data_IF_873035574136
#
_entry.id   IF_873035574136
#
_cell.length_a   1.000
_cell.length_b   1.000
_cell.length_c   1.000
_cell.angle_alpha   90.00
_cell.angle_beta   90.00
_cell.angle_gamma   90.00
#
_symmetry.space_group_name_H-M   'P 1'
#
loop_
_entity.id
_entity.type
_entity.pdbx_description
1 polymer ?
#
# COMPACT_ATOMS: atom_id res chain seq x y z
N UNK A 1 -24.29 7.57 8.29
CA UNK A 1 -22.32 6.88 8.91
C UNK A 1 -22.29 6.28 8.42
N UNK A 2 -20.70 6.64 7.55
CA UNK A 2 -19.92 5.66 6.81
C UNK A 2 -19.81 4.59 7.27
N UNK A 3 -19.12 3.41 6.97
CA UNK A 3 -18.58 2.49 7.37
C UNK A 3 -17.34 2.67 7.88
N UNK A 4 -16.47 3.55 7.25
CA UNK A 4 -15.26 4.43 7.68
C UNK A 4 -14.79 4.89 8.88
N UNK A 5 -16.10 5.51 9.88
CA UNK A 5 -16.32 5.78 11.46
C UNK A 5 -16.50 4.45 11.70
N UNK A 6 -16.93 3.74 11.40
CA UNK A 6 -17.14 2.44 12.66
C UNK A 6 -15.83 1.70 12.99
N UNK A 7 -14.96 1.46 11.65
CA UNK A 7 -13.65 1.05 11.97
C UNK A 7 -12.76 1.63 12.07
N UNK A 8 -12.62 3.00 12.36
CA UNK A 8 -11.41 3.43 12.82
C UNK A 8 -12.14 3.64 14.52
N UNK A 9 -13.29 3.42 14.89
CA UNK A 9 -14.05 3.44 16.16
C UNK A 9 -13.27 2.19 17.02
N UNK A 10 -13.57 1.03 16.27
CA UNK A 10 -14.16 -0.35 17.06
C UNK A 10 -11.93 -1.05 17.07
N UNK A 11 -11.10 -0.10 16.70
CA UNK A 11 -9.69 -0.29 17.03
C UNK A 11 -9.35 0.51 18.44
N UNK A 12 -9.83 1.79 18.19
CA UNK A 12 -9.72 2.43 19.74
C UNK A 12 -9.96 1.76 20.58
N UNK A 13 -11.27 1.48 20.83
CA UNK A 13 -11.83 1.11 21.86
C UNK A 13 -11.27 -0.71 22.79
N UNK A 14 -10.58 -1.33 21.97
CA UNK A 14 -9.98 -3.01 22.88
C UNK A 14 -8.68 -2.82 23.15
N UNK A 15 -8.20 -1.82 23.40
CA UNK A 15 -6.80 -1.62 23.56
C UNK A 15 -6.54 -1.30 25.28
N UNK A 16 -6.60 -1.91 26.21
CA UNK A 16 -6.39 -1.93 27.82
C UNK A 16 -4.72 -2.03 27.95
N UNK A 17 -4.29 -0.98 28.66
CA UNK A 17 -2.95 -1.42 29.16
C UNK A 17 -2.78 -2.52 30.28
N UNK A 18 -2.57 -3.86 30.00
CA UNK A 18 -1.84 -3.96 31.04
C UNK A 18 -0.68 -4.10 31.13
N UNK A 19 -0.35 -4.13 32.66
CA UNK A 19 1.28 -3.85 33.78
C UNK A 19 2.07 -5.29 33.27
N UNK A 20 3.50 -4.59 33.16
CA UNK A 20 4.46 -5.14 33.81
C UNK A 20 4.42 -5.57 35.02
N UNK A 21 5.47 -6.87 35.37
CA UNK A 21 6.54 -6.32 36.23
C UNK A 21 8.17 -7.16 35.37
N UNK A 22 9.00 -6.85 35.44
CA UNK A 22 10.40 -7.05 35.79
C UNK A 22 11.21 -8.40 35.16
N UNK A 23 11.96 -9.09 34.31
CA UNK A 23 12.80 -10.28 33.76
C UNK A 23 14.13 -9.36 32.90
N UNK A 24 14.80 -9.38 32.95
CA UNK A 24 15.75 -9.55 32.12
C UNK A 24 16.47 -10.77 31.18
N UNK A 25 15.86 -11.07 30.13
CA UNK A 25 16.10 -11.54 28.79
C UNK A 25 16.95 -10.84 27.71
N UNK A 26 18.00 -10.09 27.40
CA UNK A 26 18.59 -9.90 25.88
C UNK A 26 17.88 -10.87 25.09
N UNK A 27 16.56 -10.43 24.53
CA UNK A 27 16.28 -11.40 23.00
C UNK A 27 16.84 -10.35 22.15
N UNK A 28 17.33 -10.28 20.95
CA UNK A 28 17.99 -9.79 20.35
C UNK A 28 16.58 -9.13 19.51
N UNK A 29 16.20 -8.04 19.44
CA UNK A 29 14.57 -7.37 19.13
C UNK A 29 15.10 -7.32 17.37
N UNK A 30 15.02 -8.60 16.94
CA UNK A 30 14.59 -8.75 15.42
C UNK A 30 13.30 -8.29 15.18
N UNK A 31 13.22 -6.56 14.98
CA UNK A 31 12.16 -5.88 14.41
C UNK A 31 11.65 -6.31 13.21
N UNK A 32 10.58 -7.39 13.61
CA UNK A 32 9.94 -7.96 12.48
C UNK A 32 10.02 -7.45 11.06
N UNK A 33 11.20 -8.53 10.52
CA UNK A 33 11.36 -8.10 9.16
C UNK A 33 10.42 -8.82 8.57
N UNK A 34 8.95 -8.81 8.88
CA UNK A 34 7.67 -9.36 7.36
C UNK A 34 8.20 -9.63 6.24
N UNK A 35 8.78 -10.78 6.10
CA UNK A 35 8.91 -10.89 4.41
C UNK A 35 7.79 -11.80 4.28
N UNK A 36 7.15 -11.83 3.33
CA UNK A 36 6.12 -12.68 2.44
C UNK A 36 6.19 -13.86 2.37
N UNK A 37 5.61 -14.77 3.52
CA UNK A 37 5.65 -16.05 3.25
C UNK A 37 5.27 -16.66 2.23
N UNK A 38 5.55 -17.84 1.45
CA UNK A 38 4.98 -18.92 0.40
C UNK A 38 3.29 -18.72 -0.09
N UNK A 39 2.51 -18.90 1.02
CA UNK A 39 1.42 -18.99 1.77
C UNK A 39 0.76 -17.50 0.63
N UNK A 40 1.52 -16.37 1.31
CA UNK A 40 0.98 -14.85 1.29
C UNK A 40 1.48 -14.60 -0.44
N UNK A 41 2.14 -15.39 -0.40
CA UNK A 41 3.08 -14.63 -1.91
C UNK A 41 1.98 -15.16 -3.23
N UNK A 42 1.19 -16.63 -2.82
CA UNK A 42 0.25 -17.68 -4.13
C UNK A 42 -1.49 -16.70 -3.60
N UNK A 43 -0.93 -16.06 -2.46
CA UNK A 43 -2.64 -15.25 -2.19
C UNK A 43 -2.69 -13.71 -2.97
N UNK A 44 -1.46 -13.44 -2.62
CA UNK A 44 -0.94 -12.19 -3.60
C UNK A 44 -1.27 -12.52 -5.21
N UNK A 45 -0.80 -13.00 -5.61
CA UNK A 45 -0.88 -13.70 -7.30
C UNK A 45 -2.32 -14.23 -7.84
N UNK A 46 -3.02 -14.81 -6.88
CA UNK A 46 -3.83 -15.58 -7.18
C UNK A 46 -5.04 -14.12 -7.01
N UNK A 47 -4.88 -13.48 -5.90
CA UNK A 47 -6.09 -12.40 -6.06
C UNK A 47 -5.77 -11.19 -7.25
N UNK A 48 -4.40 -10.99 -7.71
CA UNK A 48 -3.84 -10.31 -8.66
C UNK A 48 -4.52 -10.73 -9.76
N UNK A 49 -4.20 -11.66 -10.23
CA UNK A 49 -5.16 -12.42 -11.13
C UNK A 49 -6.42 -12.25 -11.70
N UNK A 50 -7.36 -12.10 -10.64
CA UNK A 50 -8.66 -11.95 -10.87
C UNK A 50 -8.72 -10.57 -11.15
N UNK A 51 -7.72 -9.61 -10.50
CA UNK A 51 -8.68 -8.40 -10.42
C UNK A 51 -7.23 -7.30 -11.62
N UNK A 52 -6.77 -7.89 -11.87
CA UNK A 52 -5.83 -7.25 -13.09
C UNK A 52 -6.16 -6.46 -14.63
N UNK A 53 -7.70 -7.01 -14.63
CA UNK A 53 -8.90 -6.59 -15.64
C UNK A 53 -9.13 -5.33 -15.14
N UNK A 54 -8.99 -4.94 -14.02
CA UNK A 54 -9.47 -3.47 -13.18
C UNK A 54 -8.43 -2.76 -12.50
N UNK A 55 -7.25 -3.23 -13.37
CA UNK A 55 -6.23 -2.61 -12.66
C UNK A 55 -6.05 -0.60 -12.47
N UNK A 56 -6.42 -0.69 -14.05
CA UNK A 56 -7.10 1.24 -14.17
C UNK A 56 -7.59 1.69 -13.72
N UNK A 57 -9.13 1.02 -13.20
CA UNK A 57 -9.89 1.53 -12.72
C UNK A 57 -9.87 1.81 -10.89
N UNK A 58 -8.89 0.77 -10.62
CA UNK A 58 -8.64 0.19 -8.92
C UNK A 58 -7.53 1.95 -8.74
N UNK A 59 -6.46 1.69 -9.97
CA UNK A 59 -5.06 2.94 -9.72
C UNK A 59 -6.01 4.31 -9.44
N UNK A 60 -6.90 4.44 -9.89
CA UNK A 60 -7.77 5.99 -10.56
C UNK A 60 -8.36 6.14 -9.48
N UNK A 61 -9.07 5.26 -8.85
CA UNK A 61 -9.84 5.38 -7.73
C UNK A 61 -9.30 5.60 -6.30
N UNK A 62 -8.37 4.73 -5.82
CA UNK A 62 -7.08 5.02 -5.06
C UNK A 62 -6.09 6.05 -5.42
N UNK A 63 -5.79 6.58 -6.33
CA UNK A 63 -5.45 7.59 -6.30
C UNK A 63 -6.60 8.75 -6.18
N UNK A 64 -7.55 8.97 -6.66
CA UNK A 64 -8.49 9.90 -6.51
C UNK A 64 -9.07 9.92 -5.24
N UNK A 65 -8.90 9.14 -4.25
CA UNK A 65 -9.11 8.89 -2.87
C UNK A 65 -7.88 9.76 -2.00
N UNK A 66 -6.85 9.18 -2.29
CA UNK A 66 -5.64 10.05 -2.12
C UNK A 66 -5.62 10.96 -1.96
N UNK A 67 -5.68 11.41 -3.09
CA UNK A 67 -5.91 13.11 -3.34
C UNK A 67 -6.66 13.91 -2.23
N UNK A 68 -8.06 13.53 -2.63
CA UNK A 68 -8.90 13.74 -1.48
C UNK A 68 -9.13 13.74 -0.12
N UNK A 69 -8.36 12.58 0.40
CA UNK A 69 -8.44 12.68 1.81
C UNK A 69 -6.97 12.64 2.79
N UNK A 70 -6.38 12.85 1.55
CA UNK A 70 -5.19 12.95 2.37
C UNK A 70 -4.32 13.96 1.60
N UNK A 71 -4.90 15.76 1.41
CA UNK A 71 -4.26 16.74 1.01
C UNK A 71 -2.82 16.68 1.11
N UNK A 72 -2.14 16.68 2.04
CA UNK A 72 -0.96 16.66 2.43
C UNK A 72 -0.60 15.97 0.86
N UNK A 73 -0.79 14.84 0.07
CA UNK A 73 -0.01 13.78 -0.88
C UNK A 73 -0.61 15.07 -2.18
N UNK A 74 -1.22 16.04 -1.78
CA UNK A 74 -1.18 17.20 -3.61
C UNK A 74 0.11 17.84 -3.92
N UNK A 75 0.97 17.96 -2.87
CA UNK A 75 2.38 19.07 -2.78
C UNK A 75 3.13 18.07 -3.79
N UNK A 76 3.22 16.97 -3.81
CA UNK A 76 4.23 16.16 -5.02
C UNK A 76 2.89 16.24 -6.72
N UNK A 77 1.89 16.68 -6.54
CA UNK A 77 1.03 16.32 -7.55
C UNK A 77 1.05 18.29 -8.47
N UNK A 78 1.55 19.30 -7.86
CA UNK A 78 1.07 20.37 -7.63
C UNK A 78 1.51 20.76 -9.21
N UNK A 79 1.91 20.40 -9.99
CA UNK A 79 2.26 20.91 -11.69
C UNK A 79 0.95 20.64 -12.12
N UNK A 80 0.19 19.60 -11.87
CA UNK A 80 -1.28 18.91 -12.40
C UNK A 80 -2.15 20.42 -12.55
N UNK A 81 -2.92 20.40 -13.56
CA UNK A 81 -4.07 21.63 -13.70
C UNK A 81 -5.09 21.44 -12.92
N UNK A 82 -5.28 19.50 -13.04
CA UNK A 82 -6.42 18.84 -12.70
C UNK A 82 -6.36 17.79 -11.66
N UNK A 83 -6.74 18.12 -10.38
CA UNK A 83 -6.82 17.15 -9.26
C UNK A 83 -7.58 16.74 -8.99
N UNK A 84 -9.15 17.04 -9.63
CA UNK A 84 -10.32 16.71 -9.45
C UNK A 84 -10.43 14.75 -9.72
N UNK A 85 -11.20 14.08 -9.19
CA UNK A 85 -11.26 12.81 -8.98
C UNK A 85 -11.54 12.35 -10.45
N UNK A 86 -11.06 11.39 -11.11
CA UNK A 86 -11.23 10.93 -12.46
C UNK A 86 -10.70 11.40 -13.46
N UNK A 87 -9.85 13.07 -13.11
CA UNK A 87 -9.49 13.83 -14.00
C UNK A 87 -8.47 13.05 -15.12
N UNK A 88 -8.01 13.40 -16.35
CA UNK A 88 -7.03 12.28 -17.30
C UNK A 88 -5.69 12.69 -16.81
N UNK A 89 -5.06 13.92 -15.35
CA UNK A 89 -3.87 13.26 -15.01
C UNK A 89 -3.94 12.04 -13.96
N UNK A 90 -5.16 12.16 -13.21
CA UNK A 90 -5.54 10.98 -12.01
C UNK A 90 -5.58 9.51 -13.06
N UNK A 91 -6.32 9.73 -13.66
CA UNK A 91 -6.50 8.53 -14.68
C UNK A 91 -5.23 7.75 -15.33
N UNK A 92 -4.29 8.69 -15.77
CA UNK A 92 -3.31 8.64 -16.25
C UNK A 92 -1.83 8.22 -15.45
N UNK A 93 -2.03 8.44 -14.32
CA UNK A 93 -1.02 8.25 -13.28
C UNK A 93 -1.67 7.16 -12.65
N UNK A 94 -2.60 6.68 -12.31
CA UNK A 94 -3.10 5.22 -11.66
C UNK A 94 -2.86 4.45 -12.29
N UNK A 95 -3.27 4.53 -13.66
CA UNK A 95 -2.57 3.57 -14.51
C UNK A 95 -0.76 3.41 -14.59
N UNK A 96 -0.38 4.21 -14.21
CA UNK A 96 1.35 4.40 -14.15
C UNK A 96 1.89 3.56 -12.42
N UNK A 97 0.88 3.45 -11.40
CA UNK A 97 0.84 3.00 -10.71
C UNK A 97 1.00 1.58 -10.64
N UNK A 98 -0.68 1.52 -10.72
CA UNK A 98 -0.68 0.01 -11.08
C UNK A 98 -0.09 -0.94 -11.88
N UNK A 99 0.79 -0.03 -13.15
CA UNK A 99 1.70 -1.01 -13.76
C UNK A 99 2.97 -1.37 -12.93
N UNK A 100 3.29 -0.25 -11.80
CA UNK A 100 4.45 -0.51 -10.80
C UNK A 100 3.87 -1.70 -9.75
N UNK A 101 2.76 -1.51 -9.03
CA UNK A 101 2.66 -3.03 -8.57
C UNK A 101 2.21 -4.10 -9.08
N UNK A 102 1.88 -4.31 -10.82
CA UNK A 102 1.77 -5.03 -11.11
C UNK A 102 3.51 -5.79 -11.33
N UNK A 103 4.53 -5.06 -11.79
CA UNK A 103 6.00 -4.96 -11.64
C UNK A 103 6.23 -5.37 -10.64
N UNK A 104 6.50 -5.28 -9.31
CA UNK A 104 6.12 -5.60 -8.29
C UNK A 104 5.87 -7.15 -7.75
N UNK A 105 4.32 -7.45 -8.29
CA UNK A 105 3.65 -8.88 -8.23
C UNK A 105 4.46 -10.04 -8.79
N UNK A 106 5.36 -9.29 -9.93
CA UNK A 106 5.96 -10.50 -10.97
C UNK A 106 7.59 -10.25 -10.26
N UNK A 107 8.13 -9.38 -9.74
CA UNK A 107 9.00 -9.72 -8.73
C UNK A 107 9.08 -9.68 -6.72
N UNK A 108 8.08 -10.58 -7.02
CA UNK A 108 7.45 -10.83 -5.24
C UNK A 108 8.51 -11.62 -4.67
N UNK A 109 9.09 -12.32 -5.31
CA UNK A 109 10.29 -13.12 -4.86
C UNK A 109 11.65 -12.37 -4.13
N UNK A 110 11.77 -11.12 -4.61
CA UNK A 110 12.94 -10.22 -4.36
C UNK A 110 12.67 -8.49 -5.02
N UNK A 111 11.74 -8.11 -4.28
CA UNK A 111 11.07 -6.80 -4.02
C UNK A 111 11.99 -5.87 -3.87
N UNK A 112 13.14 -5.88 -3.13
CA UNK A 112 14.43 -4.87 -3.03
C UNK A 112 15.27 -5.08 -4.18
N UNK A 113 15.56 -6.25 -4.77
CA UNK A 113 16.49 -6.40 -6.22
C UNK A 113 15.47 -5.76 -7.63
N UNK A 114 14.55 -6.58 -7.45
CA UNK A 114 13.46 -6.09 -8.71
C UNK A 114 13.05 -4.92 -8.71
N UNK A 115 12.90 -3.86 -7.91
CA UNK A 115 12.18 -2.90 -7.93
C UNK A 115 13.25 -1.33 -7.65
N UNK A 116 14.69 -1.46 -7.99
CA UNK A 116 15.80 -0.68 -7.43
C UNK A 116 15.59 0.61 -8.16
N UNK A 117 15.41 0.66 -9.89
CA UNK A 117 15.44 1.93 -10.45
C UNK A 117 14.59 2.50 -9.84
N UNK A 118 12.99 1.92 -9.47
CA UNK A 118 11.86 3.11 -8.92
C UNK A 118 12.05 3.29 -7.47
N UNK A 119 12.97 2.48 -6.64
CA UNK A 119 13.62 3.42 -5.39
C UNK A 119 13.98 4.65 -5.68
N UNK A 120 15.09 4.30 -6.39
CA UNK A 120 16.44 5.56 -7.24
C UNK A 120 15.73 6.59 -7.50
N UNK A 121 14.21 6.32 -8.21
CA UNK A 121 13.35 7.27 -9.43
C UNK A 121 12.18 8.14 -7.67
N UNK A 122 12.03 7.12 -7.00
CA UNK A 122 11.37 8.16 -6.12
C UNK A 122 12.48 8.92 -5.05
N UNK A 123 13.65 8.37 -4.71
CA UNK A 123 14.73 8.59 -3.31
C UNK A 123 14.91 9.75 -3.98
N UNK A 124 15.75 9.98 -5.47
CA UNK A 124 16.57 10.78 -5.75
C UNK A 124 15.80 11.96 -6.41
N UNK A 125 14.67 11.54 -7.59
CA UNK A 125 14.37 12.64 -8.65
C UNK A 125 13.33 12.62 -7.63
N UNK A 126 12.16 12.16 -7.39
CA UNK A 126 10.41 12.58 -7.11
C UNK A 126 10.34 13.27 -5.67
N UNK A 127 11.65 12.18 -4.76
CA UNK A 127 11.83 12.54 -3.05
C UNK A 127 10.72 12.97 -2.34
N UNK A 128 9.81 11.68 -3.05
CA UNK A 128 8.44 11.34 -2.10
C UNK A 128 8.46 10.84 -0.60
N UNK A 129 8.03 12.06 0.50
CA UNK A 129 8.39 10.86 1.52
C UNK A 129 8.18 9.55 1.96
N UNK A 130 8.85 9.16 2.62
CA UNK A 130 8.34 7.24 2.71
C UNK A 130 7.13 7.34 3.18
N UNK A 131 6.72 7.57 3.98
CA UNK A 131 5.36 7.92 4.70
C UNK A 131 3.89 7.72 3.90
N UNK A 132 3.89 8.18 2.62
CA UNK A 132 3.30 9.08 1.83
C UNK A 132 3.22 7.09 1.24
N UNK A 133 3.95 6.02 0.99
CA UNK A 133 3.12 5.21 0.21
C UNK A 133 2.58 3.72 1.41
N UNK A 134 2.49 4.35 2.14
CA UNK A 134 1.51 3.48 2.96
C UNK A 134 0.20 4.04 3.22
N UNK A 135 -0.13 5.46 3.02
CA UNK A 135 -0.92 6.02 2.46
C UNK A 135 -1.58 5.91 1.08
N UNK A 136 -1.19 5.56 0.07
CA UNK A 136 -1.53 5.01 -1.28
C UNK A 136 -1.66 3.60 -0.82
N UNK A 137 -0.69 2.34 -0.63
CA UNK A 137 -1.05 1.32 -0.33
C UNK A 137 -2.43 1.20 0.87
N UNK A 138 -2.76 1.81 1.85
CA UNK A 138 -3.87 2.04 2.39
C UNK A 138 -4.84 2.39 1.52
N UNK A 139 -4.87 3.44 0.37
CA UNK A 139 -6.31 3.67 -0.65
C UNK A 139 -5.95 2.72 -1.65
N UNK A 140 -5.81 1.92 -1.81
CA UNK A 140 -5.67 0.42 -2.46
C UNK A 140 -6.35 -0.64 -2.29
N UNK A 141 -6.22 -0.78 -1.03
CA UNK A 141 -6.78 -1.80 -0.03
C UNK A 141 -8.56 -1.60 -0.04
N UNK A 142 -8.35 -0.41 0.26
CA UNK A 142 -9.97 0.14 0.15
C UNK A 142 -10.46 -0.05 -1.27
N UNK A 143 -9.94 0.37 -2.05
CA UNK A 143 -10.38 0.45 -3.59
C UNK A 143 -11.06 -1.16 -4.53
N UNK A 144 -9.61 -2.63 -3.88
CA UNK A 144 -9.65 -3.60 -3.99
C UNK A 144 -11.14 -4.15 -3.48
N UNK A 145 -10.92 -4.06 -1.79
CA UNK A 145 -12.54 -4.54 -0.92
C UNK A 145 -13.88 -4.12 -1.66
N UNK A 146 -13.94 -2.63 -2.50
CA UNK A 146 -14.86 -1.68 -2.37
C UNK A 146 -15.07 -2.67 -4.00
N UNK A 147 -14.40 -2.73 -4.89
CA UNK A 147 -14.51 -3.50 -5.93
C UNK A 147 -15.01 -5.00 -6.35
N UNK A 148 -14.02 -5.70 -5.07
CA UNK A 148 -13.76 -7.30 -5.40
C UNK A 148 -14.43 -7.73 -3.83
N UNK A 149 -15.79 -7.42 -3.33
CA UNK A 149 -16.19 -7.80 -1.82
C UNK A 149 -16.44 -9.14 -1.64
N UNK A 150 -16.67 -9.96 -2.44
CA UNK A 150 -16.74 -11.45 -2.57
C UNK A 150 -15.01 -12.19 -2.34
N UNK A 151 -14.00 -11.90 -3.37
CA UNK A 151 -13.12 -12.39 -3.50
C UNK A 151 -11.78 -11.83 -2.02
N UNK A 152 -12.16 -10.40 -1.63
CA UNK A 152 -11.16 -9.63 -0.60
C UNK A 152 -11.85 -10.31 0.98
N UNK A 153 -11.34 -11.43 0.72
CA UNK A 153 -11.36 -12.09 2.04
C UNK A 153 -10.27 -11.64 3.42
N UNK A 154 -10.43 -11.71 4.40
CA UNK A 154 -9.57 -11.45 5.33
C UNK A 154 -8.18 -12.20 5.32
N UNK A 155 -8.09 -13.29 4.44
CA UNK A 155 -6.82 -13.62 4.19
C UNK A 155 -5.87 -12.89 3.04
N UNK A 156 -6.76 -12.64 1.88
CA UNK A 156 -6.63 -11.64 1.31
C UNK A 156 -6.50 -10.06 1.54
N UNK A 157 -6.96 -9.86 2.18
CA UNK A 157 -6.50 -8.44 3.10
C UNK A 157 -5.29 -8.60 3.24
N UNK A 158 -4.87 -9.51 4.27
CA UNK A 158 -3.76 -9.98 5.17
C UNK A 158 -2.46 -9.98 4.25
N UNK A 159 -2.67 -10.90 3.28
CA UNK A 159 -1.57 -10.81 2.42
C UNK A 159 -1.24 -9.69 1.54
N UNK A 160 -2.44 -9.11 1.40
CA UNK A 160 -2.06 -7.84 0.26
C UNK A 160 -1.65 -6.86 0.82
N UNK A 161 -1.98 -6.88 2.63
CA UNK A 161 -1.45 -5.53 3.42
C UNK A 161 -0.13 -5.88 3.67
N UNK A 162 0.57 -6.90 3.71
CA UNK A 162 1.65 -7.45 3.91
C UNK A 162 2.73 -6.94 2.54
N UNK A 163 1.72 -7.19 1.23
CA UNK A 163 2.51 -7.40 0.50
C UNK A 163 2.92 -5.75 0.10
N UNK A 164 1.83 -5.16 0.54
CA UNK A 164 2.00 -3.43 -0.26
C UNK A 164 2.85 -2.80 0.79
N UNK A 165 2.98 -3.37 2.32
CA UNK A 165 4.35 -3.12 3.12
C UNK A 165 5.37 -3.49 2.59
N UNK A 166 5.70 -4.30 1.58
CA UNK A 166 7.05 -4.89 1.29
C UNK A 166 7.19 -3.70 0.48
N UNK A 167 6.30 -3.99 -0.76
CA UNK A 167 6.54 -2.89 -1.52
C UNK A 167 7.16 -1.44 -1.11
N UNK A 168 6.57 -1.30 -0.69
CA UNK A 168 6.73 0.10 0.45
C UNK A 168 8.03 0.13 0.91
N UNK A 169 8.76 -1.03 1.52
CA UNK A 169 9.97 -0.81 2.16
C UNK A 169 10.69 -0.94 0.77
N UNK A 170 10.71 -1.30 -0.39
CA UNK A 170 11.58 -1.75 -1.16
C UNK A 170 11.60 -0.42 -1.97
N UNK A 171 10.82 0.62 -1.90
CA UNK A 171 10.85 1.69 -2.73
C UNK A 171 11.33 2.17 -1.77
N UNK A 172 11.41 2.33 -0.37
CA UNK A 172 12.58 3.07 0.66
C UNK A 172 13.39 2.84 0.62
N UNK A 173 14.08 1.55 0.04
CA UNK A 173 15.72 1.25 0.08
C UNK A 173 16.78 2.17 -0.08
N UNK A 174 16.45 2.59 -1.35
CA UNK A 174 17.54 3.92 -1.22
C UNK A 174 17.39 5.26 -0.53
N UNK A 175 16.28 5.88 -0.04
CA UNK A 175 16.65 7.06 0.86
C UNK A 175 17.58 7.30 1.56
N UNK A 176 18.45 6.51 2.58
CA UNK A 176 19.26 6.42 2.85
C UNK A 176 20.61 5.63 2.60
#
# INVERSE_FOLDING_TARGET
MNFFQLFHSFFLVHMEPSTMPGGQQKKQETKGKMSLSAKDKDIVKGFWAKMSGKAEDIGTDALSRMLAVYPQTKTYFSHWKDLSPSSAPVKKHGKTVMSGVADAVSKIDDLSGGLLTLSELHAFTLRVDPANFKILAHNLIVVMAIMFPADFTPEVHVAMDKFLGALARALSEKYR
#
